data_IF_743538196183
#
_entry.id   IF_743538196183
#
_cell.length_a   1.000
_cell.length_b   1.000
_cell.length_c   1.000
_cell.angle_alpha   90.00
_cell.angle_beta   90.00
_cell.angle_gamma   90.00
#
_symmetry.space_group_name_H-M   'P 1'
#
loop_
_entity.id
_entity.type
_entity.pdbx_description
1 polymer ?
#
# COMPACT_ATOMS: atom_id res chain seq x y z
N UNK A 1 2.23 -18.71 -25.37
CA UNK A 1 2.23 -18.46 -24.27
C UNK A 1 1.49 -19.20 -23.25
N UNK A 2 1.09 -19.63 -22.43
CA UNK A 2 0.60 -20.67 -21.80
C UNK A 2 -0.85 -20.18 -21.36
N UNK A 3 -1.95 -20.45 -22.07
CA UNK A 3 -3.46 -20.17 -21.57
C UNK A 3 -3.69 -20.66 -20.15
N UNK A 4 -2.82 -22.13 -20.22
CA UNK A 4 -3.43 -22.63 -19.16
C UNK A 4 -2.96 -21.66 -17.27
N UNK A 5 -1.65 -20.72 -17.40
CA UNK A 5 -1.24 -20.19 -16.30
C UNK A 5 -2.55 -18.70 -15.87
N UNK A 6 -3.20 -18.09 -16.81
CA UNK A 6 -4.12 -17.53 -16.39
C UNK A 6 -5.49 -17.85 -16.02
N UNK A 7 -5.62 -19.07 -16.11
CA UNK A 7 -6.34 -19.53 -15.15
C UNK A 7 -6.14 -20.29 -13.61
N UNK A 8 -5.09 -19.53 -13.57
CA UNK A 8 -4.47 -20.08 -12.45
C UNK A 8 -5.32 -19.41 -11.14
N UNK A 9 -6.36 -20.13 -10.27
CA UNK A 9 -7.28 -18.97 -9.18
C UNK A 9 -5.96 -18.31 -8.54
N UNK A 10 -4.93 -18.79 -7.70
CA UNK A 10 -3.39 -18.81 -6.83
C UNK A 10 -3.11 -17.00 -7.70
N UNK A 11 -2.62 -17.36 -9.46
CA UNK A 11 -2.15 -16.09 -9.89
C UNK A 11 -3.41 -15.32 -9.98
N UNK A 12 -4.79 -15.25 -9.65
CA UNK A 12 -5.86 -14.18 -9.72
C UNK A 12 -5.79 -13.40 -8.42
N UNK A 13 -5.71 -14.11 -7.16
CA UNK A 13 -5.83 -13.76 -5.68
C UNK A 13 -5.13 -13.29 -5.87
N UNK A 14 -3.65 -13.71 -6.11
CA UNK A 14 -2.41 -12.97 -5.81
C UNK A 14 -2.96 -11.68 -6.34
N UNK A 15 -3.00 -11.08 -7.74
CA UNK A 15 -3.20 -9.75 -8.62
C UNK A 15 -4.42 -8.82 -7.66
N UNK A 16 -5.44 -9.71 -7.05
CA UNK A 16 -6.36 -9.16 -6.78
C UNK A 16 -5.61 -8.33 -5.33
N UNK A 17 -5.12 -9.41 -4.38
CA UNK A 17 -4.85 -8.92 -3.13
C UNK A 17 -3.79 -7.98 -2.99
N UNK A 18 -2.64 -8.61 -4.11
CA UNK A 18 -1.53 -7.38 -3.96
C UNK A 18 -2.77 -5.83 -4.63
N UNK A 19 -2.89 -5.41 -5.21
CA UNK A 19 -3.45 -4.62 -6.05
C UNK A 19 -4.65 -3.99 -4.66
N UNK A 20 -5.38 -4.68 -3.80
CA UNK A 20 -5.76 -3.96 -2.34
C UNK A 20 -4.73 -3.56 -1.79
N UNK A 21 -3.39 -3.44 -1.79
CA UNK A 21 -2.23 -2.82 -0.96
C UNK A 21 -2.50 -1.48 -1.82
N UNK A 22 -2.82 -1.15 -2.76
CA UNK A 22 -2.60 0.53 -2.57
C UNK A 22 -3.93 1.17 -2.27
N UNK A 23 -4.79 0.85 -1.64
CA UNK A 23 -5.76 1.38 -1.22
C UNK A 23 -5.74 1.31 0.41
N UNK A 24 -5.50 0.42 1.01
CA UNK A 24 -5.04 -0.15 2.04
C UNK A 24 -3.73 0.79 2.30
N UNK A 25 -2.84 1.23 1.82
CA UNK A 25 -1.95 2.69 2.04
C UNK A 25 -2.46 3.36 2.95
N UNK A 26 -3.57 4.09 2.33
CA UNK A 26 -4.15 5.21 2.76
C UNK A 26 -5.41 5.32 3.59
N UNK A 27 -6.43 4.44 3.43
CA UNK A 27 -7.28 3.56 4.11
C UNK A 27 -7.05 3.57 5.64
N UNK A 28 -6.17 2.77 6.12
CA UNK A 28 -5.60 1.99 6.74
C UNK A 28 -5.57 2.72 8.13
N UNK A 29 -4.56 4.28 7.64
CA UNK A 29 -4.35 5.45 8.95
C UNK A 29 -4.69 6.13 9.38
N UNK A 30 -6.02 6.71 7.56
CA UNK A 30 -6.49 7.63 8.17
C UNK A 30 -7.25 8.04 8.92
N UNK A 31 -7.80 7.08 9.65
CA UNK A 31 -8.41 7.20 11.43
C UNK A 31 -7.54 7.63 12.32
N UNK A 32 -6.18 7.27 12.05
CA UNK A 32 -5.11 7.28 13.18
C UNK A 32 -5.09 8.58 13.63
N UNK A 33 -5.15 9.76 12.17
CA UNK A 33 -4.52 11.29 12.77
C UNK A 33 -4.87 12.05 13.69
N UNK A 34 -6.33 11.57 14.40
CA UNK A 34 -6.60 12.66 15.11
C UNK A 34 -5.67 12.08 16.65
N UNK A 35 -5.53 11.11 16.79
CA UNK A 35 -4.81 10.12 17.84
C UNK A 35 -3.37 10.92 17.80
N UNK A 36 -2.49 11.01 16.48
CA UNK A 36 -1.32 10.92 16.26
C UNK A 36 -1.29 12.62 16.23
N UNK A 37 -2.34 13.46 16.05
CA UNK A 37 -1.93 14.81 15.93
C UNK A 37 -2.24 15.40 17.87
N UNK A 38 -3.33 14.82 18.41
CA UNK A 38 -3.12 14.69 19.91
C UNK A 38 -1.99 14.40 20.65
N UNK A 39 -1.10 13.48 20.19
CA UNK A 39 -0.34 12.63 20.89
C UNK A 39 1.30 13.79 20.78
N UNK A 40 1.63 14.21 19.43
CA UNK A 40 2.35 14.94 19.09
C UNK A 40 2.30 16.73 19.66
N UNK A 41 1.27 17.19 19.47
CA UNK A 41 0.95 18.01 20.17
C UNK A 41 1.35 18.48 21.33
N UNK A 42 1.10 17.52 22.60
CA UNK A 42 1.34 16.87 23.80
C UNK A 42 2.43 16.72 23.76
N UNK A 43 3.53 16.41 23.09
CA UNK A 43 4.86 16.46 22.72
C UNK A 43 5.13 17.26 22.73
N UNK A 44 4.53 18.58 22.41
CA UNK A 44 5.46 19.78 21.97
C UNK A 44 5.92 20.20 20.63
N UNK A 45 5.62 19.07 19.91
CA UNK A 45 6.21 19.01 18.27
C UNK A 45 5.91 20.03 17.61
N UNK A 46 6.65 20.91 16.82
CA UNK A 46 6.36 22.41 16.19
C UNK A 46 5.62 22.00 14.84
N UNK A 47 4.55 22.34 14.62
CA UNK A 47 4.12 22.56 13.52
C UNK A 47 3.35 20.58 13.45
N UNK A 48 3.01 19.84 14.49
CA UNK A 48 2.04 18.43 14.57
C UNK A 48 1.21 18.25 13.67
N UNK A 49 -0.07 19.11 14.00
CA UNK A 49 -1.15 19.19 12.20
C UNK A 49 -0.84 18.98 11.17
N UNK A 50 0.18 20.07 10.62
CA UNK A 50 0.92 19.71 9.40
C UNK A 50 1.67 18.51 9.11
N UNK A 51 2.27 18.13 9.71
CA UNK A 51 3.03 17.05 9.65
C UNK A 51 2.72 15.56 9.63
N UNK A 52 1.26 15.17 10.74
CA UNK A 52 0.47 14.14 10.97
C UNK A 52 -0.31 14.07 9.73
N UNK A 53 -0.96 15.50 9.20
CA UNK A 53 -2.07 15.12 7.66
C UNK A 53 -0.69 15.38 6.61
N UNK A 54 0.68 15.19 6.27
CA UNK A 54 1.81 14.87 5.41
C UNK A 54 1.98 13.22 5.84
N UNK A 55 1.46 12.59 7.01
CA UNK A 55 1.73 11.18 6.97
C UNK A 55 0.83 10.19 6.12
N UNK A 56 -0.45 11.01 5.65
CA UNK A 56 -1.68 10.09 4.87
C UNK A 56 -1.10 11.17 3.31
N UNK A 57 -0.44 11.75 3.21
CA UNK A 57 -0.65 12.51 1.76
C UNK A 57 0.65 12.11 0.88
N UNK A 58 2.14 11.95 1.74
CA UNK A 58 3.29 11.68 1.60
C UNK A 58 3.80 10.45 0.86
N UNK A 59 3.24 9.38 0.97
CA UNK A 59 3.33 7.93 0.03
C UNK A 59 2.93 8.83 -1.19
N UNK A 60 1.66 9.51 -1.40
CA UNK A 60 1.61 9.70 -3.18
C UNK A 60 2.45 10.05 -3.60
N UNK A 61 2.85 11.59 -3.13
CA UNK A 61 4.07 12.03 -3.57
C UNK A 61 5.36 10.97 -4.31
N UNK A 62 5.61 10.14 -2.97
CA UNK A 62 6.46 9.03 -3.66
C UNK A 62 6.62 7.71 -4.73
N UNK A 63 4.81 8.05 -4.66
CA UNK A 63 4.26 6.86 -5.87
C UNK A 63 4.35 7.86 -6.88
N UNK A 64 4.56 8.97 -7.42
CA UNK A 64 4.14 9.83 -8.65
C UNK A 64 6.09 9.35 -8.82
N UNK A 65 6.99 9.85 -7.76
CA UNK A 65 8.50 9.62 -8.17
C UNK A 65 9.11 8.31 -8.34
N UNK A 66 8.15 7.56 -7.79
CA UNK A 66 8.79 5.60 -7.76
C UNK A 66 8.19 4.93 -9.17
N UNK A 67 7.02 5.70 -9.73
CA UNK A 67 6.49 4.50 -10.62
C UNK A 67 7.47 4.49 -11.71
N UNK A 68 8.15 5.98 -12.45
CA UNK A 68 8.85 5.47 -13.87
C UNK A 68 10.19 5.09 -13.10
N UNK A 69 10.83 4.79 -11.52
CA UNK A 69 11.71 4.07 -11.66
C UNK A 69 11.17 2.36 -11.62
N UNK A 70 10.02 2.17 -11.16
CA UNK A 70 9.82 0.81 -11.12
C UNK A 70 9.42 0.42 -12.40
N UNK A 71 8.98 1.47 -13.44
CA UNK A 71 8.96 0.58 -14.71
C UNK A 71 10.40 0.42 -14.88
N UNK A 72 11.90 1.26 -14.56
CA UNK A 72 12.89 0.89 -15.24
C UNK A 72 13.51 -0.72 -14.68
N UNK A 73 13.09 -0.61 -13.29
CA UNK A 73 13.38 -1.61 -12.44
C UNK A 73 13.19 -3.13 -13.07
N UNK A 74 11.11 -2.72 -14.05
CA UNK A 74 10.85 -4.14 -14.50
C UNK A 74 11.32 -4.41 -15.78
N UNK A 75 12.07 -3.49 -16.33
CA UNK A 75 12.68 -3.60 -17.83
C UNK A 75 13.86 -4.43 -17.68
N UNK A 76 14.37 -4.17 -16.20
CA UNK A 76 15.82 -4.53 -16.27
C UNK A 76 15.88 -6.22 -15.59
N UNK A 77 15.11 -6.04 -14.55
CA UNK A 77 14.78 -7.86 -13.50
C UNK A 77 13.68 -8.22 -13.35
N UNK A 78 12.26 -7.57 -14.44
CA UNK A 78 11.20 -8.20 -14.81
C UNK A 78 10.10 -7.87 -13.69
N UNK A 79 9.18 -8.30 -13.38
CA UNK A 79 7.54 -7.78 -12.38
C UNK A 79 8.08 -8.75 -11.57
N UNK A 80 8.17 -10.01 -11.38
CA UNK A 80 8.13 -10.58 -10.39
C UNK A 80 8.74 -10.39 -8.90
N UNK A 81 10.04 -10.14 -9.40
CA UNK A 81 10.60 -10.20 -8.49
C UNK A 81 11.18 -8.18 -7.75
N UNK A 82 10.32 -7.34 -8.60
CA UNK A 82 9.88 -6.12 -8.25
C UNK A 82 8.74 -6.12 -7.41
N UNK A 83 7.34 -6.91 -7.68
CA UNK A 83 6.74 -6.93 -6.96
C UNK A 83 6.82 -7.75 -5.18
N UNK A 84 7.57 -8.73 -5.70
CA UNK A 84 7.78 -9.41 -4.27
C UNK A 84 8.83 -7.98 -3.05
N UNK A 85 9.64 -7.65 -3.98
CA UNK A 85 10.54 -6.55 -3.07
C UNK A 85 9.63 -6.07 -2.47
N UNK A 86 8.72 -4.88 -3.34
CA UNK A 86 7.77 -4.09 -3.50
C UNK A 86 6.86 -4.21 -1.98
N UNK A 87 6.42 -5.62 -2.26
CA UNK A 87 5.42 -6.07 -1.03
C UNK A 87 6.10 -6.20 0.46
N UNK A 88 7.58 -7.01 0.57
CA UNK A 88 8.04 -6.91 1.63
C UNK A 88 8.52 -5.32 1.85
N UNK A 89 9.11 -4.42 1.00
CA UNK A 89 9.34 -3.37 1.62
C UNK A 89 7.93 -2.64 2.21
N UNK A 90 6.67 -2.69 1.51
CA UNK A 90 5.67 -2.19 1.75
C UNK A 90 5.36 -2.68 3.36
N UNK A 91 5.30 -3.95 3.78
CA UNK A 91 4.82 -4.59 5.16
C UNK A 91 6.03 -3.54 5.87
N UNK A 92 7.25 -3.66 5.52
CA UNK A 92 8.11 -2.98 6.65
C UNK A 92 7.97 -1.31 6.85
N UNK A 93 8.02 -0.80 5.63
CA UNK A 93 7.54 0.42 5.70
C UNK A 93 6.20 0.91 6.61
N UNK A 94 5.33 0.22 6.33
CA UNK A 94 4.18 0.23 6.27
C UNK A 94 3.79 0.27 8.11
N UNK A 95 4.52 -0.53 8.57
CA UNK A 95 4.45 -1.30 9.95
C UNK A 95 5.57 -0.23 11.03
N UNK A 96 6.12 0.52 10.28
CA UNK A 96 7.34 2.17 11.08
C UNK A 96 6.23 2.49 11.95
N UNK A 97 5.27 2.76 11.79
CA UNK A 97 4.34 3.79 12.57
C UNK A 97 3.83 2.81 14.07
N UNK A 98 3.91 1.63 14.04
CA UNK A 98 3.95 0.50 15.37
C UNK A 98 4.49 0.78 16.46
N UNK A 99 6.35 1.04 16.13
CA UNK A 99 7.13 1.28 17.05
C UNK A 99 8.32 2.47 16.86
N UNK A 100 7.94 3.49 15.55
CA UNK A 100 8.97 4.65 15.79
C UNK A 100 7.92 6.14 16.50
N UNK A 101 8.51 6.31 17.70
CA UNK A 101 7.76 7.69 18.07
C UNK A 101 8.40 8.80 17.53
N UNK A 102 8.77 9.08 16.64
CA UNK A 102 9.59 9.89 15.82
C UNK A 102 8.68 10.28 14.66
N UNK A 103 7.98 11.28 14.36
CA UNK A 103 6.71 11.94 13.66
C UNK A 103 7.90 12.24 12.11
N UNK A 104 9.05 12.34 12.29
CA UNK A 104 10.29 12.42 10.91
C UNK A 104 10.21 11.15 10.82
N UNK A 105 10.71 10.18 11.27
CA UNK A 105 10.83 9.00 11.39
C UNK A 105 9.69 7.97 10.57
N UNK A 106 8.82 8.41 11.11
CA UNK A 106 7.09 8.08 10.35
C UNK A 106 7.03 8.13 9.20
N UNK A 107 7.47 9.75 8.62
CA UNK A 107 7.31 10.12 7.75
C UNK A 107 8.51 9.73 6.57
N UNK A 108 9.82 9.22 6.76
CA UNK A 108 10.55 8.71 5.80
C UNK A 108 9.99 7.02 5.93
N UNK A 109 9.15 6.11 6.85
CA UNK A 109 8.94 5.36 6.99
C UNK A 109 7.40 5.80 5.67
N UNK A 110 6.73 6.55 5.50
CA UNK A 110 5.77 7.01 4.72
C UNK A 110 6.09 7.00 3.19
N UNK A 111 7.03 7.83 3.12
CA UNK A 111 7.96 7.84 1.70
C UNK A 111 8.48 6.43 1.21
N UNK A 112 9.08 5.64 1.80
CA UNK A 112 9.46 4.09 1.87
C UNK A 112 8.46 3.35 1.32
N UNK A 113 7.37 3.88 1.70
CA UNK A 113 5.64 3.04 1.73
C UNK A 113 5.15 3.26 0.28
N UNK A 114 5.53 4.53 -0.18
CA UNK A 114 5.22 5.27 -1.42
C UNK A 114 5.99 4.82 -2.49
N UNK A 115 7.14 4.79 -2.34
CA UNK A 115 8.01 3.54 -3.40
C UNK A 115 7.45 2.06 -3.82
N UNK A 116 7.22 1.66 -2.43
CA UNK A 116 6.36 -0.05 -2.28
C UNK A 116 5.28 0.11 -3.17
N UNK A 117 4.16 1.11 -3.08
CA UNK A 117 2.87 1.12 -3.71
C UNK A 117 3.15 1.43 -4.80
N UNK A 118 4.12 2.11 -5.60
CA UNK A 118 4.84 2.24 -7.00
C UNK A 118 4.95 1.00 -7.39
N UNK A 119 6.11 0.16 -7.10
CA UNK A 119 6.42 -1.08 -7.56
C UNK A 119 5.24 -1.91 -7.31
N UNK A 120 4.47 -2.27 -6.49
CA UNK A 120 3.30 -2.85 -6.79
C UNK A 120 2.40 -2.79 -7.24
N UNK A 121 1.66 -1.53 -7.72
CA UNK A 121 1.06 -0.78 -9.14
C UNK A 121 1.27 -1.56 -10.54
N UNK A 122 2.73 -0.76 -10.28
CA UNK A 122 3.58 -0.96 -11.58
C UNK A 122 3.53 -2.57 -11.82
N UNK A 123 3.85 -2.96 -11.01
CA UNK A 123 4.08 -4.61 -11.15
C UNK A 123 3.08 -5.66 -11.45
N UNK A 124 1.92 -4.71 -10.48
CA UNK A 124 0.34 -5.64 -10.74
C UNK A 124 -0.13 -5.34 -12.06
N UNK A 125 -0.14 -4.14 -12.69
CA UNK A 125 -0.97 -3.95 -14.21
C UNK A 125 -0.30 -4.23 -14.99
N UNK A 126 0.77 -4.63 -15.17
CA UNK A 126 1.76 -5.28 -16.14
C UNK A 126 2.00 -6.44 -16.07
N UNK A 127 1.66 -7.23 -14.92
CA UNK A 127 1.72 -8.76 -15.01
C UNK A 127 -0.53 -8.89 -15.41
N UNK A 128 -1.12 -7.96 -15.12
CA UNK A 128 -2.71 -8.05 -16.01
C UNK A 128 -2.89 -8.04 -17.60
N UNK A 129 -1.89 -7.05 -17.68
CA UNK A 129 -1.55 -7.07 -19.25
C UNK A 129 -0.76 -8.20 -19.89
N UNK A 130 -0.28 -8.78 -18.93
CA UNK A 130 0.70 -10.09 -19.99
C UNK A 130 -0.30 -11.19 -19.80
N UNK A 131 -0.95 -11.57 -18.69
CA UNK A 131 -1.94 -12.88 -18.19
C UNK A 131 -2.73 -12.31 -19.18
N UNK A 132 -3.64 -11.26 -19.53
CA UNK A 132 -4.78 -11.35 -19.64
C UNK A 132 -4.94 -10.11 -21.24
N UNK A 133 -6.15 -10.50 -21.83
CA UNK A 133 -6.38 -10.04 -23.30
C UNK A 133 -7.90 -9.78 -23.65
N UNK A 134 -7.99 -8.98 -24.41
CA UNK A 134 -9.19 -8.66 -24.59
C UNK A 134 -10.42 -8.04 -23.74
N UNK A 135 -11.19 -8.56 -23.49
CA UNK A 135 -12.41 -8.70 -22.68
C UNK A 135 -12.22 -9.26 -21.54
N UNK A 136 -11.10 -10.50 -21.59
CA UNK A 136 -10.97 -10.83 -20.20
C UNK A 136 -10.42 -9.87 -19.44
N UNK A 137 -9.21 -8.88 -20.26
CA UNK A 137 -8.18 -7.81 -19.46
C UNK A 137 -9.41 -6.98 -18.81
N UNK A 138 -10.36 -6.66 -19.66
CA UNK A 138 -11.40 -5.33 -19.07
C UNK A 138 -12.33 -6.11 -18.02
N UNK A 139 -12.33 -7.27 -18.13
CA UNK A 139 -13.35 -8.36 -17.15
C UNK A 139 -12.49 -8.27 -15.55
N UNK A 140 -11.13 -8.50 -15.22
CA UNK A 140 -10.12 -8.22 -14.40
C UNK A 140 -9.87 -7.03 -13.81
N UNK A 141 -10.29 -6.18 -14.56
CA UNK A 141 -9.83 -4.95 -14.55
C UNK A 141 -11.07 -4.01 -13.46
N UNK A 142 -12.40 -4.29 -13.93
CA UNK A 142 -13.33 -4.40 -13.20
C UNK A 142 -13.77 -5.42 -11.82
N UNK A 143 -13.17 -6.27 -11.96
CA UNK A 143 -13.04 -7.53 -10.92
C UNK A 143 -12.02 -6.71 -9.87
N UNK A 144 -10.49 -6.35 -9.93
CA UNK A 144 -9.72 -5.80 -9.39
C UNK A 144 -10.41 -4.37 -8.77
N UNK A 145 -11.40 -3.44 -9.38
CA UNK A 145 -11.54 -2.35 -9.00
C UNK A 145 -12.83 -2.75 -7.79
N UNK A 146 -13.56 -3.72 -8.01
CA UNK A 146 -14.36 -4.06 -7.11
C UNK A 146 -13.54 -4.22 -5.76
N UNK A 147 -12.42 -5.79 -5.84
CA UNK A 147 -11.74 -5.97 -4.74
C UNK A 147 -11.01 -4.64 -4.14
N UNK A 148 -10.44 -3.65 -4.89
CA UNK A 148 -9.91 -2.26 -4.23
C UNK A 148 -10.95 -1.69 -3.34
N UNK A 149 -12.28 -1.60 -4.09
CA UNK A 149 -13.18 -1.14 -3.72
C UNK A 149 -13.96 -1.26 -1.80
N UNK A 150 -14.00 -2.53 -1.41
CA UNK A 150 -14.30 -3.61 -1.13
C UNK A 150 -13.18 -3.56 -0.12
N UNK A 151 -11.46 -3.85 -0.33
CA UNK A 151 -10.76 -3.92 0.61
C UNK A 151 -10.39 -2.19 0.84
N UNK A 152 -10.97 -1.27 0.66
CA UNK A 152 -10.95 0.22 1.13
C UNK A 152 -12.10 0.00 1.94
N UNK A 153 -13.17 0.00 2.57
CA UNK A 153 -14.27 -0.16 3.22
C UNK A 153 -13.86 -0.90 4.19
N UNK A 154 -13.36 -2.25 4.20
CA UNK A 154 -12.80 -3.20 5.22
C UNK A 154 -11.35 -2.61 5.41
N UNK A 155 -10.60 -2.40 5.32
CA UNK A 155 -9.03 -1.53 5.97
C UNK A 155 -9.30 -0.09 6.66
N UNK A 156 -10.80 0.56 6.21
CA UNK A 156 -10.79 1.83 6.60
C UNK A 156 -11.94 1.61 8.29
N UNK A 157 -12.48 0.80 7.86
CA UNK A 157 -13.34 0.27 9.65
C UNK A 157 -11.99 -0.84 10.46
N UNK A 158 -11.47 -1.27 9.80
CA UNK A 158 -10.68 -2.42 10.78
C UNK A 158 -9.04 -1.10 11.48
N UNK A 159 -8.88 0.11 10.52
CA UNK A 159 -8.21 0.64 11.32
C UNK A 159 -9.01 1.78 12.01
N UNK A 160 -9.74 2.45 11.62
CA UNK A 160 -11.10 2.73 12.57
C UNK A 160 -11.08 2.40 13.91
N UNK A 161 -11.30 0.80 13.94
CA UNK A 161 -11.59 0.27 15.35
C UNK A 161 -10.44 -0.10 16.15
N UNK A 162 -8.77 -0.40 15.75
CA UNK A 162 -7.83 -0.34 16.18
C UNK A 162 -7.07 1.03 16.20
N UNK A 163 -7.69 1.99 15.79
CA UNK A 163 -7.33 3.69 16.07
C UNK A 163 -7.68 4.07 17.30
N UNK A 164 -9.49 3.61 17.81
CA UNK A 164 -10.31 3.37 18.91
C UNK A 164 -9.35 2.80 20.11
N UNK A 165 -8.43 1.87 19.78
CA UNK A 165 -7.51 1.26 21.01
C UNK A 165 -6.19 1.71 21.42
N UNK A 166 -5.80 2.43 20.34
CA UNK A 166 -4.26 3.05 19.98
C UNK A 166 -3.98 3.53 18.56
N UNK A 167 -3.62 4.87 18.68
CA UNK A 167 -3.31 5.42 17.02
C UNK A 167 -2.10 4.08 16.08
N UNK A 168 -1.01 3.54 17.33
CA UNK A 168 -0.06 2.59 16.59
C UNK A 168 -0.54 1.51 16.25
N UNK A 169 -2.03 0.96 16.44
CA UNK A 169 -2.32 -0.42 16.38
C UNK A 169 -2.49 -0.71 14.56
N UNK A 170 -3.19 0.73 13.52
CA UNK A 170 -3.26 0.26 13.02
C UNK A 170 -1.97 -0.14 12.18
N UNK A 171 -1.25 0.39 12.38
CA UNK A 171 0.64 0.19 11.65
C UNK A 171 0.55 -1.46 11.17
N UNK A 172 0.13 -1.92 12.66
CA UNK A 172 0.43 -3.45 12.39
C UNK A 172 -0.48 -4.37 11.02
N UNK A 173 -1.57 -3.24 10.92
CA UNK A 173 -2.42 -4.40 9.40
C UNK A 173 -1.22 -4.43 8.38
N UNK A 174 -0.25 -3.39 8.31
CA UNK A 174 0.32 -3.49 7.19
C UNK A 174 1.54 -4.72 6.90
N UNK A 175 1.48 -5.38 8.27
CA UNK A 175 2.40 -6.91 7.58
C UNK A 175 1.57 -7.63 6.73
N UNK A 176 0.19 -7.70 6.83
CA UNK A 176 -0.67 -8.34 5.96
C UNK A 176 -0.67 -8.17 4.61
N UNK A 177 0.40 -7.10 4.38
CA UNK A 177 1.11 -7.42 2.57
C UNK A 177 1.98 -8.75 2.73
N UNK A 178 2.65 -8.64 3.75
CA UNK A 178 3.96 -9.93 3.95
C UNK A 178 3.23 -11.51 3.81
N UNK A 179 1.60 -11.26 3.91
CA UNK A 179 1.12 -12.22 3.88
C UNK A 179 0.48 -13.19 2.35
N UNK A 180 0.16 -11.33 1.68
CA UNK A 180 -0.12 -11.92 0.54
C UNK A 180 0.29 -12.18 -0.80
#
# INVERSE_FOLDING_TARGET
MNISRSNSLSLKLTLLLTSTLTVMAGATIAPSLPGMEKHFSELGVANAELLVRLVLTFPALFIVIGSPIAGIIIDKFGRKPLLAASVLLYGLAGSSGSYLESLELILVGRALLGFAVAGVMTSATTLITDYFTGQARASFIGLQAAFMGFGGVLFLSLGGRLADLNWHAPFLIYLFAVSS
#
